data_IF_108220981196
#
_entry.id   IF_108220981196
#
_cell.length_a   1.000
_cell.length_b   1.000
_cell.length_c   1.000
_cell.angle_alpha   90.00
_cell.angle_beta   90.00
_cell.angle_gamma   90.00
#
_symmetry.space_group_name_H-M   'P 1'
#
loop_
_entity.id
_entity.type
_entity.pdbx_description
1 polymer ?
#
# COMPACT_ATOMS: atom_id res chain seq x y z
N UNK A 1 23.34 -21.77 -78.97
CA UNK A 1 22.08 -21.31 -79.94
C UNK A 1 21.96 -20.08 -78.68
N UNK A 2 21.90 -19.43 -79.56
CA UNK A 2 21.72 -17.93 -78.38
C UNK A 2 20.32 -17.72 -78.50
N UNK A 3 20.07 -16.85 -77.37
CA UNK A 3 19.99 -15.04 -77.30
C UNK A 3 19.66 -14.91 -75.81
N UNK A 4 19.53 -13.65 -75.63
CA UNK A 4 19.79 -12.94 -74.10
C UNK A 4 18.63 -11.86 -74.58
N UNK A 5 18.62 -11.04 -73.05
CA UNK A 5 17.98 -9.57 -72.63
C UNK A 5 16.50 -9.81 -71.82
N UNK A 6 16.21 -8.87 -70.33
CA UNK A 6 16.79 -7.98 -70.15
C UNK A 6 17.13 -7.46 -68.64
N UNK A 7 16.97 -7.14 -67.44
CA UNK A 7 17.11 -6.56 -66.35
C UNK A 7 15.89 -5.29 -66.60
N UNK A 8 14.61 -5.54 -65.67
CA UNK A 8 14.05 -4.30 -65.36
C UNK A 8 13.14 -4.38 -63.87
N UNK A 9 13.85 -3.50 -63.02
CA UNK A 9 13.29 -2.54 -61.96
C UNK A 9 12.29 -2.93 -61.51
N UNK A 10 12.46 -2.99 -60.00
CA UNK A 10 11.66 -2.06 -59.07
C UNK A 10 9.81 -2.40 -58.34
N UNK A 11 9.87 -3.92 -57.43
CA UNK A 11 9.14 -3.56 -56.95
C UNK A 11 9.10 -3.66 -55.57
N UNK A 12 9.30 -2.54 -54.46
CA UNK A 12 9.64 -2.23 -53.43
C UNK A 12 8.56 -2.62 -52.53
N UNK A 13 8.70 -4.02 -52.08
CA UNK A 13 7.66 -4.46 -51.42
C UNK A 13 7.40 -5.22 -50.13
N UNK A 14 6.88 -3.90 -49.41
CA UNK A 14 5.87 -4.33 -48.34
C UNK A 14 6.80 -5.30 -47.07
N UNK A 15 7.93 -3.81 -46.64
CA UNK A 15 7.00 -4.19 -45.16
C UNK A 15 6.85 -5.71 -43.88
N UNK A 16 8.19 -5.88 -43.21
CA UNK A 16 8.47 -6.79 -42.40
C UNK A 16 7.48 -6.01 -41.13
N UNK A 17 6.20 -5.00 -41.32
CA UNK A 17 5.84 -4.69 -39.94
C UNK A 17 4.96 -5.67 -39.68
N UNK A 18 5.48 -6.54 -38.60
CA UNK A 18 4.21 -7.42 -38.12
C UNK A 18 2.77 -6.03 -37.81
N UNK A 19 1.73 -6.50 -38.10
CA UNK A 19 0.52 -5.96 -37.48
C UNK A 19 0.63 -5.47 -36.21
N UNK A 20 1.02 -4.40 -35.52
CA UNK A 20 0.53 -3.82 -34.30
C UNK A 20 -0.63 -4.73 -33.49
N UNK A 21 -0.15 -5.59 -32.56
CA UNK A 21 -1.47 -6.03 -32.43
C UNK A 21 -2.16 -5.07 -32.32
N UNK A 22 -3.83 -5.04 -32.43
CA UNK A 22 -4.68 -3.90 -32.81
C UNK A 22 -4.83 -3.24 -31.12
N UNK A 23 -4.62 -2.13 -31.08
CA UNK A 23 -4.75 -1.14 -29.43
C UNK A 23 -5.67 -1.92 -28.62
N UNK A 24 -5.23 -2.85 -27.78
CA UNK A 24 -6.05 -2.63 -26.60
C UNK A 24 -5.34 -1.52 -25.95
N UNK A 25 -6.06 -0.66 -25.86
CA UNK A 25 -5.37 0.76 -25.36
C UNK A 25 -5.42 -0.30 -23.39
N UNK A 26 -4.03 -0.32 -23.30
CA UNK A 26 -4.16 -1.13 -21.63
C UNK A 26 -5.08 -0.63 -20.63
N UNK A 27 -5.94 -1.13 -20.74
CA UNK A 27 -6.81 -0.83 -19.21
C UNK A 27 -6.32 0.05 -18.52
N UNK A 28 -6.96 1.40 -18.10
CA UNK A 28 -6.17 2.47 -17.67
C UNK A 28 -6.55 1.94 -15.91
N UNK A 29 -5.39 1.51 -15.07
CA UNK A 29 -5.49 1.05 -14.08
C UNK A 29 -5.92 2.50 -12.97
N UNK A 30 -7.23 1.92 -12.63
CA UNK A 30 -8.05 2.29 -11.45
C UNK A 30 -7.27 2.63 -10.32
N UNK A 31 -6.26 3.80 -10.46
CA UNK A 31 -5.36 3.92 -9.04
C UNK A 31 -6.18 4.49 -7.94
N UNK A 32 -6.86 3.98 -6.93
CA UNK A 32 -7.72 4.40 -5.73
C UNK A 32 -8.88 3.68 -6.34
N UNK A 33 -9.33 3.76 -5.72
CA UNK A 33 -11.13 3.77 -5.79
C UNK A 33 -11.79 4.92 -4.52
N UNK A 34 -12.13 5.74 -5.23
CA UNK A 34 -12.28 6.95 -4.68
C UNK A 34 -13.98 6.83 -3.75
N UNK A 35 -14.21 6.65 -3.02
CA UNK A 35 -15.41 6.05 -1.99
C UNK A 35 -16.60 7.69 -1.74
N UNK A 36 -17.58 7.71 -2.96
CA UNK A 36 -18.43 8.37 -2.63
C UNK A 36 -19.63 8.01 -1.91
N UNK A 37 -19.35 7.21 -1.07
CA UNK A 37 -20.63 6.86 0.08
C UNK A 37 -20.17 6.89 1.65
N UNK A 38 -21.14 7.21 2.65
CA UNK A 38 -20.79 7.17 4.05
C UNK A 38 -20.10 5.92 4.05
N UNK A 39 -19.56 5.78 5.59
CA UNK A 39 -19.25 4.11 6.25
C UNK A 39 -20.56 3.49 6.62
N UNK A 40 -20.84 2.73 7.38
CA UNK A 40 -21.67 1.78 8.02
C UNK A 40 -21.08 1.96 8.93
N UNK A 41 -21.75 2.64 10.14
CA UNK A 41 -21.42 2.72 11.37
C UNK A 41 -22.05 1.34 12.41
N UNK A 42 -21.04 0.49 12.84
CA UNK A 42 -21.69 -0.98 13.50
C UNK A 42 -21.84 -0.61 14.89
N UNK A 43 -20.70 0.05 15.42
CA UNK A 43 -21.37 0.88 16.84
C UNK A 43 -21.63 1.69 17.49
N UNK A 44 -22.58 2.06 18.05
CA UNK A 44 -22.89 3.55 18.76
C UNK A 44 -21.69 4.12 19.76
N UNK A 45 -21.52 5.40 19.50
CA UNK A 45 -20.36 6.73 20.23
C UNK A 45 -20.31 5.98 21.95
N UNK A 46 -21.03 5.62 22.54
CA UNK A 46 -21.00 4.84 23.62
C UNK A 46 -19.87 3.54 23.53
N UNK A 47 -20.20 2.50 22.41
CA UNK A 47 -19.74 1.76 22.18
C UNK A 47 -18.22 2.35 21.82
N UNK A 48 -18.18 3.05 21.27
CA UNK A 48 -16.85 3.58 21.32
C UNK A 48 -15.86 3.82 22.04
N UNK A 49 -16.64 4.59 23.03
CA UNK A 49 -16.13 4.91 24.11
C UNK A 49 -15.72 3.95 25.37
N UNK A 50 -16.56 3.05 25.36
CA UNK A 50 -16.14 1.27 25.76
C UNK A 50 -14.83 0.90 25.24
N UNK A 51 -14.80 0.92 24.36
CA UNK A 51 -13.62 0.05 23.82
C UNK A 51 -12.21 1.02 23.85
N UNK A 52 -12.09 2.70 24.02
CA UNK A 52 -11.18 3.50 24.02
C UNK A 52 -10.77 3.75 25.43
N UNK A 53 -11.42 3.30 26.94
CA UNK A 53 -11.82 2.70 28.07
C UNK A 53 -10.92 1.38 28.49
N UNK A 54 -11.42 0.99 27.17
CA UNK A 54 -10.78 -0.82 28.07
C UNK A 54 -9.16 -0.22 26.88
N UNK A 55 -8.95 0.20 26.11
CA UNK A 55 -7.78 0.57 25.55
C UNK A 55 -6.97 0.99 26.24
N UNK A 56 -7.36 2.27 27.23
CA UNK A 56 -6.43 2.71 28.02
C UNK A 56 -5.86 2.07 29.02
N UNK A 57 -7.02 0.86 29.75
CA UNK A 57 -6.26 0.15 30.75
C UNK A 57 -5.56 -0.88 30.54
N UNK A 58 -5.42 -1.48 28.56
CA UNK A 58 -4.86 -2.20 28.44
C UNK A 58 -3.71 -1.63 28.50
N UNK A 59 -3.48 -0.27 27.39
CA UNK A 59 -2.24 0.15 27.35
C UNK A 59 -1.02 0.66 28.82
N UNK A 60 -2.13 0.79 29.97
CA UNK A 60 -1.42 1.24 30.83
C UNK A 60 -0.83 0.08 31.59
N UNK A 61 -1.34 -0.72 32.19
CA UNK A 61 -1.80 -2.27 32.99
C UNK A 61 -0.95 -2.96 32.57
N UNK A 62 -0.77 -3.52 30.83
CA UNK A 62 -0.10 -4.73 29.84
C UNK A 62 1.11 -3.70 29.41
N UNK A 63 0.59 -3.18 28.63
CA UNK A 63 1.52 -2.75 27.50
C UNK A 63 1.47 -3.14 26.20
N UNK A 64 2.77 -2.87 25.55
CA UNK A 64 3.47 -3.22 24.03
C UNK A 64 4.82 -3.73 24.41
N UNK A 65 4.89 -4.65 23.53
CA UNK A 65 6.30 -5.45 23.31
C UNK A 65 6.89 -5.13 22.03
N UNK A 66 8.21 -4.39 22.28
CA UNK A 66 8.58 -3.95 20.70
C UNK A 66 9.94 -4.78 20.47
N UNK A 67 9.86 -6.12 20.09
CA UNK A 67 11.01 -7.09 19.97
C UNK A 67 11.81 -6.74 18.99
N UNK A 68 12.89 -7.22 19.30
CA UNK A 68 14.28 -6.67 18.82
C UNK A 68 14.14 -5.00 17.93
N UNK A 69 13.51 -4.23 18.69
CA UNK A 69 13.39 -2.63 17.99
C UNK A 69 13.88 -1.87 18.95
N UNK A 70 14.94 -1.46 19.57
CA UNK A 70 15.55 -0.44 20.63
C UNK A 70 15.46 0.66 20.18
N UNK A 71 15.35 0.92 19.20
CA UNK A 71 14.65 2.65 18.60
C UNK A 71 12.89 2.94 18.80
N UNK A 72 12.41 2.42 18.69
CA UNK A 72 11.08 2.19 19.39
C UNK A 72 11.14 2.57 20.67
N UNK A 73 11.55 1.43 21.51
CA UNK A 73 11.98 1.93 22.63
C UNK A 73 12.24 3.15 23.31
N UNK A 74 13.49 3.68 22.62
CA UNK A 74 13.82 5.45 23.03
C UNK A 74 12.95 6.46 22.48
N UNK A 75 12.73 5.92 21.79
CA UNK A 75 11.00 7.06 20.91
C UNK A 75 9.90 7.11 22.11
N UNK A 76 9.31 5.70 22.25
CA UNK A 76 8.46 5.63 23.86
C UNK A 76 8.91 6.51 25.33
N UNK A 77 10.20 6.15 25.90
CA UNK A 77 10.96 7.11 26.59
C UNK A 77 10.91 8.22 25.95
N UNK A 78 11.19 8.68 25.05
CA UNK A 78 10.78 10.38 25.32
C UNK A 78 9.85 10.89 24.92
N UNK A 79 8.97 9.67 24.80
CA UNK A 79 7.59 10.34 24.89
C UNK A 79 6.77 10.43 26.22
N UNK A 80 7.46 9.93 27.40
CA UNK A 80 7.50 9.62 28.52
C UNK A 80 6.87 8.71 29.08
N UNK A 81 6.56 7.53 27.99
CA UNK A 81 6.07 6.27 28.52
C UNK A 81 7.15 5.26 29.46
N UNK A 82 6.53 4.50 30.32
CA UNK A 82 7.70 3.62 31.52
C UNK A 82 7.49 2.84 30.22
N UNK A 83 8.75 2.11 30.24
CA UNK A 83 9.67 1.34 29.45
C UNK A 83 10.89 -0.07 30.43
N UNK A 84 10.05 -1.16 30.12
CA UNK A 84 10.57 -1.80 30.88
C UNK A 84 11.26 -3.62 29.58
N UNK A 85 12.57 -3.22 30.27
CA UNK A 85 13.40 -4.33 29.20
C UNK A 85 13.07 -4.09 27.69
N UNK A 86 12.13 -4.87 27.21
CA UNK A 86 11.52 -5.09 26.25
C UNK A 86 10.38 -4.71 25.63
N UNK A 87 9.18 -4.35 26.39
CA UNK A 87 8.08 -3.58 26.79
C UNK A 87 7.81 -1.69 27.44
N UNK A 88 6.82 -1.31 26.57
CA UNK A 88 6.55 0.05 27.46
C UNK A 88 4.67 -0.06 27.77
N UNK A 89 4.48 0.56 28.45
CA UNK A 89 3.20 1.15 28.98
C UNK A 89 3.24 2.33 29.25
N UNK A 90 1.89 2.69 28.63
CA UNK A 90 1.76 4.28 28.52
C UNK A 90 1.84 5.23 30.27
N UNK A 91 2.53 5.79 30.99
CA UNK A 91 2.26 5.91 32.44
C UNK A 91 0.78 6.64 32.48
N UNK A 92 0.19 6.47 33.83
CA UNK A 92 -0.87 7.03 33.98
C UNK A 92 -1.04 8.69 34.00
N UNK A 93 -1.52 8.84 32.54
CA UNK A 93 -1.82 10.29 32.36
C UNK A 93 -3.64 10.54 31.92
N UNK A 94 -4.25 9.56 31.83
CA UNK A 94 -5.57 8.79 31.70
C UNK A 94 -6.63 8.72 33.00
N UNK A 95 -6.26 10.14 33.85
CA UNK A 95 -7.08 9.88 34.96
C UNK A 95 -7.67 11.84 35.12
#
# INVERSE_FOLDING_TARGET
MAEPRAPTTRARGRSNRRPAAGGHEAAAVLAGVERRIRPHDLLSEEGLLAIEDADAVILEEIGIEFRDDPESLDLWRAADAEVNQNSCCLAGRVR
#
